data_IF_747674559695
#
_entry.id   IF_747674559695
#
_cell.length_a   1.000
_cell.length_b   1.000
_cell.length_c   1.000
_cell.angle_alpha   90.00
_cell.angle_beta   90.00
_cell.angle_gamma   90.00
#
_symmetry.space_group_name_H-M   'P 1'
#
loop_
_entity.id
_entity.type
_entity.pdbx_description
1 polymer ?
#
# COMPACT_ATOMS: atom_id res chain seq x y z
N UNK A 1 1.10 9.68 -20.90
CA UNK A 1 0.26 8.56 -20.09
C UNK A 1 0.29 8.48 -18.63
N UNK A 2 -0.59 9.12 -17.73
CA UNK A 2 -0.36 9.13 -16.15
C UNK A 2 0.34 7.67 -15.64
N UNK A 3 1.10 7.55 -14.74
CA UNK A 3 1.69 6.67 -14.11
C UNK A 3 0.82 5.84 -13.42
N UNK A 4 -0.13 6.30 -12.68
CA UNK A 4 -1.87 5.26 -12.11
C UNK A 4 -2.01 4.59 -13.37
N UNK A 5 -1.94 4.99 -14.53
CA UNK A 5 -2.84 4.47 -15.59
C UNK A 5 -1.77 2.84 -15.59
N UNK A 6 -0.68 3.25 -15.91
CA UNK A 6 0.33 2.14 -16.39
C UNK A 6 0.61 1.43 -15.08
N UNK A 7 0.24 1.56 -13.82
CA UNK A 7 0.54 0.94 -12.79
C UNK A 7 -0.12 0.09 -12.79
N UNK A 8 -2.03 0.46 -12.89
CA UNK A 8 -2.88 -0.19 -12.77
C UNK A 8 -2.76 -1.35 -13.63
N UNK A 9 -2.82 -0.85 -14.65
CA UNK A 9 -2.73 -1.84 -16.90
C UNK A 9 -1.80 -3.08 -15.98
N UNK A 10 -1.00 -2.79 -15.47
CA UNK A 10 0.29 -3.77 -14.82
C UNK A 10 -0.06 -4.39 -13.98
N UNK A 11 -0.04 -4.04 -12.85
CA UNK A 11 -0.59 -4.56 -11.79
C UNK A 11 -2.16 -5.48 -11.70
N UNK A 12 -2.72 -5.16 -12.88
CA UNK A 12 -4.23 -5.84 -13.33
C UNK A 12 -3.43 -6.82 -13.94
N UNK A 13 -2.96 -6.85 -15.07
CA UNK A 13 -2.43 -8.47 -15.59
C UNK A 13 -1.82 -9.41 -15.15
N UNK A 14 -0.80 -9.31 -14.10
CA UNK A 14 -0.47 -9.59 -12.89
C UNK A 14 -0.94 -10.43 -12.10
N UNK A 15 -2.16 -9.55 -11.63
CA UNK A 15 -3.43 -10.21 -10.67
C UNK A 15 -4.07 -11.24 -11.54
N UNK A 16 -4.57 -10.46 -12.52
CA UNK A 16 -5.42 -11.88 -13.21
C UNK A 16 -4.81 -13.05 -13.93
N UNK A 17 -3.69 -12.98 -13.84
CA UNK A 17 -2.43 -14.59 -14.06
C UNK A 17 -2.23 -14.91 -12.59
N UNK A 18 -2.01 -14.00 -12.10
CA UNK A 18 -1.93 -15.06 -10.09
C UNK A 18 -3.12 -15.92 -9.52
N UNK A 19 -4.35 -14.88 -10.29
CA UNK A 19 -5.57 -15.30 -10.16
C UNK A 19 -5.71 -16.95 -10.41
N UNK A 20 -5.33 -16.73 -12.15
CA UNK A 20 -5.71 -17.83 -12.67
C UNK A 20 -5.08 -19.01 -12.11
N UNK A 21 -3.61 -18.65 -11.68
CA UNK A 21 -2.97 -19.90 -10.84
C UNK A 21 -3.28 -20.25 -9.81
N UNK A 22 -3.73 -19.80 -8.99
CA UNK A 22 -4.15 -19.45 -7.53
C UNK A 22 -2.66 -19.17 -6.60
N UNK A 23 -1.93 -18.47 -7.27
CA UNK A 23 -0.52 -17.97 -6.75
C UNK A 23 -0.80 -16.67 -6.14
N UNK A 24 -2.07 -16.27 -5.68
CA UNK A 24 -1.96 -14.70 -5.31
C UNK A 24 -0.99 -14.45 -4.12
N UNK A 25 -0.99 -15.42 -2.97
CA UNK A 25 -0.63 -15.30 -1.80
C UNK A 25 0.76 -15.01 -1.86
N UNK A 26 1.60 -16.15 -2.64
CA UNK A 26 3.19 -16.23 -3.06
C UNK A 26 3.46 -14.84 -3.78
N UNK A 27 2.21 -14.56 -4.72
CA UNK A 27 2.77 -13.51 -5.87
C UNK A 27 3.00 -11.68 -4.87
N UNK A 28 2.45 -12.16 -3.87
CA UNK A 28 1.93 -10.78 -2.84
C UNK A 28 3.38 -11.11 -1.75
N UNK A 29 3.84 -11.94 -1.47
CA UNK A 29 5.19 -12.22 -0.80
C UNK A 29 6.18 -11.65 -1.74
N UNK A 30 6.47 -12.39 -2.90
CA UNK A 30 7.51 -11.98 -3.56
C UNK A 30 7.68 -10.62 -4.27
N UNK A 31 6.51 -10.31 -4.44
CA UNK A 31 6.64 -8.96 -5.22
C UNK A 31 6.00 -7.47 -4.41
N UNK A 32 6.26 -7.96 -3.19
CA UNK A 32 6.60 -7.17 -1.71
C UNK A 32 7.76 -7.56 -1.43
N UNK A 33 8.67 -8.31 -1.37
CA UNK A 33 10.01 -8.63 -1.28
C UNK A 33 10.64 -7.92 -2.22
N UNK A 34 10.63 -8.23 -3.61
CA UNK A 34 11.11 -7.16 -4.52
C UNK A 34 10.97 -5.40 -4.01
N UNK A 35 9.56 -4.85 -3.97
CA UNK A 35 9.09 -3.66 -3.55
C UNK A 35 9.98 -3.52 -2.22
N UNK A 36 10.42 -4.02 -1.42
CA UNK A 36 11.06 -4.02 -0.07
C UNK A 36 12.53 -3.38 -0.68
N UNK A 37 13.41 -4.81 -1.00
CA UNK A 37 14.81 -4.54 -1.87
C UNK A 37 14.45 -3.06 -2.64
N UNK A 38 14.04 -3.03 -3.54
CA UNK A 38 13.56 -1.45 -4.29
C UNK A 38 13.80 -0.43 -3.66
N UNK A 39 12.95 -0.43 -2.26
CA UNK A 39 13.02 0.89 -1.94
C UNK A 39 14.18 0.97 -0.78
N UNK A 40 14.67 -0.20 0.06
CA UNK A 40 16.36 -0.34 0.91
C UNK A 40 17.47 0.22 0.12
N UNK A 41 17.34 0.13 -1.06
CA UNK A 41 17.99 0.26 -2.10
C UNK A 41 18.55 1.09 -3.32
N UNK A 42 18.37 2.49 -2.50
CA UNK A 42 18.46 3.76 -3.89
C UNK A 42 19.47 3.27 -5.21
N UNK A 43 20.70 2.73 -4.70
CA UNK A 43 21.06 2.35 -6.25
C UNK A 43 20.75 1.32 -7.52
N UNK A 44 19.92 0.51 -6.78
CA UNK A 44 19.51 -0.10 -7.45
C UNK A 44 18.19 0.44 -8.61
N UNK A 45 17.76 1.29 -7.73
CA UNK A 45 16.31 2.22 -8.20
C UNK A 45 17.27 2.88 -9.21
N UNK A 46 18.24 3.46 -8.81
CA UNK A 46 18.88 4.50 -9.81
C UNK A 46 19.49 3.84 -11.51
N UNK A 47 19.83 2.69 -10.91
CA UNK A 47 20.62 1.95 -11.61
C UNK A 47 19.46 1.24 -13.32
N UNK A 48 18.24 1.25 -12.62
CA UNK A 48 16.98 0.71 -13.71
C UNK A 48 16.46 1.81 -13.97
N UNK A 49 16.67 3.19 -13.84
CA UNK A 49 15.68 4.60 -14.01
C UNK A 49 16.87 5.24 -15.14
N UNK A 50 18.18 4.72 -15.10
CA UNK A 50 19.15 5.11 -16.07
C UNK A 50 18.95 5.07 -17.51
N UNK A 51 18.68 6.01 -18.40
CA UNK A 51 18.74 5.87 -19.65
C UNK A 51 20.05 5.26 -20.43
N UNK A 52 21.31 5.66 -19.94
CA UNK A 52 22.03 4.76 -20.49
C UNK A 52 22.29 3.77 -20.20
N UNK A 53 21.83 2.61 -19.46
CA UNK A 53 21.95 1.39 -19.08
C UNK A 53 20.93 0.74 -20.07
N UNK A 54 21.55 -0.07 -20.94
CA UNK A 54 20.67 -1.19 -21.37
C UNK A 54 19.75 -2.21 -21.17
N UNK A 55 18.72 -2.56 -21.86
CA UNK A 55 17.42 -3.35 -21.46
C UNK A 55 18.36 -4.87 -20.75
N UNK A 56 19.31 -5.10 -21.47
CA UNK A 56 19.49 -6.28 -21.16
C UNK A 56 20.50 -6.55 -19.82
N UNK A 57 21.16 -5.40 -19.77
CA UNK A 57 22.29 -4.80 -18.67
C UNK A 57 21.23 -4.95 -17.13
N UNK A 58 19.95 -4.39 -17.08
CA UNK A 58 19.28 -4.60 -16.32
C UNK A 58 18.47 -5.48 -16.39
N UNK A 59 17.87 -6.56 -17.04
CA UNK A 59 17.70 -7.43 -17.07
C UNK A 59 18.89 -8.56 -16.31
N UNK A 60 19.93 -8.35 -16.94
CA UNK A 60 20.80 -9.22 -16.05
C UNK A 60 20.97 -9.02 -14.49
N UNK A 61 21.11 -7.80 -14.13
CA UNK A 61 21.25 -7.39 -12.77
C UNK A 61 19.94 -7.88 -11.85
N UNK A 62 18.85 -7.63 -12.44
CA UNK A 62 17.48 -7.91 -11.66
C UNK A 62 17.36 -9.93 -11.49
N UNK A 63 18.11 -10.39 -12.89
CA UNK A 63 18.13 -11.53 -12.47
C UNK A 63 19.10 -11.98 -11.29
N UNK A 64 20.20 -11.32 -11.60
CA UNK A 64 21.17 -12.03 -10.37
C UNK A 64 21.00 -11.77 -8.83
N UNK A 65 20.15 -10.83 -8.95
CA UNK A 65 19.19 -10.41 -7.50
C UNK A 65 18.30 -11.88 -6.67
N UNK A 66 17.86 -11.76 -7.98
CA UNK A 66 16.14 -12.08 -7.76
C UNK A 66 15.64 -13.65 -8.24
N UNK A 67 16.88 -14.11 -9.20
CA UNK A 67 16.44 -15.57 -9.59
C UNK A 67 16.28 -16.68 -8.47
N UNK A 68 17.21 -16.95 -7.97
CA UNK A 68 17.05 -17.49 -6.18
C UNK A 68 16.04 -17.42 -5.73
N UNK A 69 15.67 -16.17 -5.25
CA UNK A 69 14.39 -16.07 -4.53
C UNK A 69 13.36 -15.49 -4.90
N UNK A 70 12.68 -15.68 -5.87
CA UNK A 70 11.32 -15.70 -6.16
C UNK A 70 11.55 -16.60 -7.69
N UNK A 71 9.65 -16.58 -7.68
CA UNK A 71 9.09 -17.39 -8.84
C UNK A 71 9.65 -16.73 -9.91
N UNK A 72 9.25 -17.89 -11.00
CA UNK A 72 9.53 -17.80 -12.52
C UNK A 72 8.38 -16.32 -13.03
N UNK A 73 7.40 -16.94 -12.46
CA UNK A 73 6.37 -15.82 -13.30
C UNK A 73 6.67 -14.32 -12.37
N UNK A 74 6.80 -14.22 -10.99
CA UNK A 74 7.31 -12.75 -10.48
C UNK A 74 8.49 -12.36 -11.51
N UNK A 75 9.74 -12.55 -11.52
CA UNK A 75 10.83 -12.49 -12.31
C UNK A 75 10.12 -12.09 -13.57
N UNK A 76 9.30 -12.93 -14.56
CA UNK A 76 8.93 -12.77 -15.39
C UNK A 76 8.54 -11.22 -15.81
N UNK A 77 7.75 -10.84 -14.85
CA UNK A 77 6.67 -9.69 -14.53
C UNK A 77 7.71 -8.56 -14.74
N UNK A 78 8.60 -8.79 -14.25
CA UNK A 78 9.82 -7.30 -13.87
C UNK A 78 10.45 -7.37 -15.07
N UNK A 79 10.87 -8.54 -16.04
CA UNK A 79 11.81 -8.55 -17.27
C UNK A 79 10.46 -7.97 -18.71
N UNK A 80 9.12 -8.30 -18.05
CA UNK A 80 7.95 -7.45 -19.17
C UNK A 80 8.33 -6.20 -19.10
N UNK A 81 7.94 -5.86 -17.63
CA UNK A 81 8.39 -4.14 -17.38
C UNK A 81 9.53 -3.46 -17.93
N UNK A 82 10.86 -3.94 -17.75
CA UNK A 82 12.04 -3.52 -18.19
C UNK A 82 12.13 -3.87 -20.26
N UNK A 83 11.46 -4.53 -20.70
CA UNK A 83 11.54 -4.76 -21.85
C UNK A 83 10.27 -3.84 -22.98
N UNK A 84 9.74 -3.71 -22.23
CA UNK A 84 8.35 -2.42 -22.39
C UNK A 84 8.72 -0.80 -21.95
N UNK A 85 10.00 -0.87 -20.88
CA UNK A 85 10.30 0.38 -20.91
C UNK A 85 10.01 1.30 -19.94
N UNK A 86 9.00 0.29 -19.10
CA UNK A 86 8.12 0.78 -18.16
C UNK A 86 8.97 -0.10 -16.55
N UNK A 87 10.10 -0.08 -16.47
CA UNK A 87 10.56 -0.21 -15.19
C UNK A 87 10.67 0.65 -14.05
N UNK A 88 10.15 2.80 -14.48
CA UNK A 88 9.96 2.98 -13.84
C UNK A 88 8.95 3.03 -12.83
N UNK A 89 8.17 1.97 -13.43
CA UNK A 89 6.69 1.90 -12.77
C UNK A 89 6.62 0.80 -12.16
N UNK A 90 7.65 -0.24 -11.95
CA UNK A 90 7.54 -1.31 -11.44
C UNK A 90 7.05 -1.57 -9.88
N UNK A 91 7.25 -0.31 -8.99
CA UNK A 91 6.83 -0.22 -7.57
C UNK A 91 5.66 0.34 -7.49
N UNK A 92 5.24 1.16 -8.41
CA UNK A 92 3.56 1.04 -8.63
C UNK A 92 2.55 -0.08 -9.06
N UNK A 93 3.51 -0.36 -10.00
CA UNK A 93 1.99 -1.61 -10.17
C UNK A 93 2.30 -3.00 -9.68
N UNK A 94 3.61 -3.37 -8.56
CA UNK A 94 3.65 -4.12 -7.71
C UNK A 94 2.29 -3.73 -6.65
N UNK A 95 2.32 -2.50 -6.19
CA UNK A 95 1.33 -1.65 -5.42
C UNK A 95 -0.04 -1.89 -5.68
N UNK A 96 -0.27 -1.36 -6.76
CA UNK A 96 -1.92 -1.76 -7.37
C UNK A 96 -2.12 -3.38 -7.12
N UNK A 97 -1.08 -4.04 -7.70
CA UNK A 97 -1.08 -5.72 -8.05
C UNK A 97 -1.62 -6.15 -6.27
N UNK A 98 -0.92 -5.11 -5.05
CA UNK A 98 -0.69 -6.07 -3.23
C UNK A 98 -2.52 -5.27 -3.36
N UNK A 99 -2.64 -4.13 -4.04
CA UNK A 99 -3.77 -3.93 -3.45
C UNK A 99 -5.35 -4.82 -4.10
N UNK A 100 -5.03 -5.15 -5.34
CA UNK A 100 -6.28 -5.68 -5.67
C UNK A 100 -6.13 -7.19 -5.64
N UNK A 101 -5.24 -8.04 -5.23
CA UNK A 101 -4.79 -9.00 -4.24
C UNK A 101 -5.59 -9.49 -2.81
N UNK A 102 -5.57 -8.25 -1.98
CA UNK A 102 -6.03 -8.10 -0.75
C UNK A 102 -7.53 -7.76 -1.03
N UNK A 103 -8.11 -6.77 -1.82
CA UNK A 103 -9.35 -7.18 -1.89
C UNK A 103 -9.85 -7.85 -2.69
N UNK A 104 -9.61 -8.68 -3.17
CA UNK A 104 -10.34 -10.03 -3.70
C UNK A 104 -10.08 -11.27 -2.63
N UNK A 105 -8.90 -11.23 -2.33
CA UNK A 105 -9.26 -12.28 -0.77
C UNK A 105 -10.14 -11.71 0.83
N UNK A 106 -10.83 -10.52 0.61
CA UNK A 106 -11.45 -9.86 1.47
C UNK A 106 -10.79 -8.86 2.73
N UNK A 107 -9.60 -9.25 2.56
CA UNK A 107 -8.47 -8.44 3.34
C UNK A 107 -8.71 -6.86 2.90
N UNK A 108 -8.77 -6.06 4.22
CA UNK A 108 -9.11 -4.49 4.90
C UNK A 108 -7.80 -4.15 5.06
N UNK A 109 -7.37 -3.00 4.44
CA UNK A 109 -6.07 -2.36 4.97
C UNK A 109 -6.74 -0.67 5.40
N UNK A 110 -6.43 -0.75 6.65
CA UNK A 110 -6.41 0.35 7.47
C UNK A 110 -5.13 1.02 7.95
N UNK A 111 -5.30 2.29 7.88
CA UNK A 111 -4.50 3.28 8.16
C UNK A 111 -5.01 4.02 9.48
N UNK A 112 -4.38 3.77 10.43
CA UNK A 112 -4.74 4.00 11.72
C UNK A 112 -3.68 5.19 12.34
N UNK A 113 -4.09 6.56 12.41
CA UNK A 113 -3.44 8.00 13.08
C UNK A 113 -3.43 7.93 14.35
N UNK A 114 -2.55 8.16 14.70
CA UNK A 114 -2.58 8.82 16.25
C UNK A 114 -1.42 9.83 16.74
N UNK A 115 -1.71 10.66 18.25
CA UNK A 115 -1.13 11.34 18.10
C UNK A 115 0.51 11.01 19.19
N UNK A 116 0.18 9.85 19.74
CA UNK A 116 1.16 8.72 20.40
C UNK A 116 0.94 7.63 20.32
N UNK A 117 2.37 7.11 20.23
CA UNK A 117 2.77 5.54 19.97
C UNK A 117 1.68 5.12 20.63
N UNK A 118 0.49 3.69 20.02
CA UNK A 118 -0.45 2.74 21.39
C UNK A 118 0.60 1.75 21.60
N UNK A 119 0.30 1.51 22.42
CA UNK A 119 0.25 -0.48 22.94
C UNK A 119 -0.12 -1.16 21.50
N UNK A 120 0.10 -2.61 21.94
CA UNK A 120 0.16 -3.45 20.96
C UNK A 120 -1.21 -4.05 21.28
N UNK A 121 -1.57 -3.74 23.01
CA UNK A 121 -3.63 -4.32 23.03
C UNK A 121 -4.21 -3.34 22.34
N UNK A 122 -3.65 -1.81 22.54
CA UNK A 122 -4.69 -1.29 21.77
C UNK A 122 -4.73 -1.18 20.26
N UNK A 123 -3.32 -1.42 19.57
CA UNK A 123 -3.78 -1.87 18.13
C UNK A 123 -4.80 -2.97 18.00
N UNK A 124 -4.27 -4.19 18.53
CA UNK A 124 -5.35 -5.43 18.45
C UNK A 124 -6.78 -5.24 18.49
N UNK A 125 -7.10 -4.11 19.88
CA UNK A 125 -8.42 -4.00 20.11
C UNK A 125 -9.26 -3.14 18.99
N UNK A 126 -8.02 -2.29 18.36
CA UNK A 126 -8.74 -1.54 17.25
C UNK A 126 -9.08 -2.37 16.05
N UNK A 127 -7.98 -3.26 15.59
CA UNK A 127 -8.39 -4.35 14.36
C UNK A 127 -9.15 -5.41 14.71
N UNK A 128 -10.32 -5.67 16.00
CA UNK A 128 -10.82 -6.57 16.52
C UNK A 128 -12.39 -5.84 15.94
N UNK A 129 -12.09 -4.91 16.64
CA UNK A 129 -13.44 -4.13 16.38
C UNK A 129 -13.77 -3.91 14.38
N UNK A 130 -12.53 -3.47 14.26
CA UNK A 130 -12.87 -3.06 12.13
C UNK A 130 -12.88 -4.43 12.29
N UNK A 131 -12.65 -5.30 12.57
CA UNK A 131 -12.87 -7.10 11.96
C UNK A 131 -14.51 -7.34 12.14
N UNK A 132 -14.86 -6.89 13.45
CA UNK A 132 -16.25 -7.01 13.97
C UNK A 132 -17.46 -5.77 12.91
N UNK A 133 -17.17 -5.02 12.58
CA UNK A 133 -17.87 -3.86 12.15
C UNK A 133 -17.98 -4.24 10.60
N UNK A 134 -16.97 -4.77 9.63
CA UNK A 134 -16.72 -4.42 8.47
C UNK A 134 -16.70 -6.27 8.21
N UNK A 135 -16.65 -7.62 8.80
CA UNK A 135 -17.11 -8.25 8.46
C UNK A 135 -15.76 -9.13 7.58
N UNK A 136 -14.63 -8.35 7.89
CA UNK A 136 -13.77 -8.53 6.99
C UNK A 136 -12.38 -8.81 7.33
N UNK A 137 -11.09 -9.19 7.22
CA UNK A 137 -9.52 -9.75 7.67
C UNK A 137 -9.00 -7.84 7.33
N UNK A 138 -8.20 -7.29 8.57
CA UNK A 138 -7.80 -6.30 8.60
C UNK A 138 -6.68 -6.55 9.14
N UNK A 139 -5.95 -5.76 8.02
CA UNK A 139 -4.63 -5.36 8.23
C UNK A 139 -4.28 -4.10 8.29
N UNK A 140 -3.71 -3.39 9.91
CA UNK A 140 -3.59 -2.41 10.65
C UNK A 140 -2.21 -1.91 10.35
N UNK A 141 -2.46 -0.80 9.36
CA UNK A 141 -0.73 0.43 9.65
C UNK A 141 -1.07 1.44 10.53
N UNK A 142 -0.13 1.53 11.41
CA UNK A 142 -0.36 2.42 12.71
C UNK A 142 0.98 3.78 12.24
N UNK A 143 0.61 4.87 12.16
CA UNK A 143 1.36 6.07 12.05
C UNK A 143 1.10 6.90 13.02
N UNK A 144 1.94 7.60 13.36
CA UNK A 144 1.91 8.63 14.27
C UNK A 144 1.96 10.04 13.70
N UNK A 145 1.15 10.90 13.87
CA UNK A 145 0.92 12.58 13.21
C UNK A 145 0.51 12.95 15.19
N UNK A 146 1.47 13.79 15.17
CA UNK A 146 1.51 15.22 16.54
C UNK A 146 0.35 16.21 16.08
N UNK A 147 0.20 16.29 15.21
CA UNK A 147 -0.37 17.35 14.52
C UNK A 147 -2.02 17.42 14.80
N UNK A 148 -2.54 15.93 15.24
CA UNK A 148 -3.87 15.24 15.86
C UNK A 148 -4.28 15.96 16.82
N UNK A 149 -3.61 16.57 18.21
CA UNK A 149 -3.61 16.72 19.02
C UNK A 149 -4.15 15.44 20.20
N UNK A 150 -4.34 14.69 19.97
CA UNK A 150 -5.26 13.03 20.49
C UNK A 150 -5.91 12.62 19.84
N UNK A 151 -6.49 11.57 20.71
CA UNK A 151 -7.70 10.88 19.73
C UNK A 151 -6.49 9.56 18.47
N UNK A 152 -8.16 9.18 17.67
CA UNK A 152 -7.54 8.54 16.88
C UNK A 152 -7.89 8.81 15.38
N UNK A 153 -7.45 8.90 14.19
CA UNK A 153 -7.99 9.04 12.83
C UNK A 153 -7.84 7.80 12.02
N UNK A 154 -9.06 7.14 11.71
CA UNK A 154 -9.03 5.79 10.85
C UNK A 154 -9.32 6.27 9.48
N UNK A 155 -8.48 5.38 8.67
CA UNK A 155 -8.84 5.58 7.01
C UNK A 155 -8.79 4.31 6.70
N UNK A 156 -9.89 3.90 5.79
CA UNK A 156 -10.01 2.58 5.50
C UNK A 156 -10.74 2.94 3.70
N UNK A 157 -9.24 2.62 2.53
CA UNK A 157 -9.76 2.96 1.65
C UNK A 157 -10.13 4.73 1.20
N UNK A 158 -11.02 4.73 0.95
CA UNK A 158 -11.28 6.11 0.81
C UNK A 158 -12.24 6.87 2.33
N UNK A 159 -12.34 5.76 3.03
CA UNK A 159 -13.58 6.72 3.72
C UNK A 159 -12.47 6.75 5.61
N UNK A 160 -12.87 7.99 5.76
CA UNK A 160 -12.00 8.82 6.83
C UNK A 160 -12.99 8.67 8.14
N UNK A 161 -12.39 7.75 9.45
CA UNK A 161 -12.93 8.30 10.81
C UNK A 161 -12.06 9.31 11.06
N UNK A 162 -12.48 10.38 11.42
CA UNK A 162 -11.97 11.13 12.19
C UNK A 162 -12.39 11.34 13.54
N UNK A 163 -11.89 10.49 14.67
CA UNK A 163 -12.09 10.82 16.33
C UNK A 163 -10.98 11.40 16.98
N UNK A 164 -10.58 12.45 16.43
CA UNK A 164 -9.43 13.22 17.09
C UNK A 164 -10.11 14.22 17.98
N UNK A 165 -8.99 14.58 19.15
CA UNK A 165 -9.72 15.92 20.17
C UNK A 165 -9.92 17.17 19.01
N UNK A 166 -8.93 17.48 17.97
CA UNK A 166 -9.43 18.67 17.36
C UNK A 166 -10.75 18.82 16.34
N UNK A 167 -11.25 17.99 16.61
CA UNK A 167 -12.35 17.79 15.52
C UNK A 167 -13.39 17.63 16.78
N UNK A 168 -13.76 17.18 17.80
CA UNK A 168 -14.61 17.11 18.83
C UNK A 168 -14.65 18.45 19.49
N UNK A 169 -13.44 19.70 19.48
CA UNK A 169 -13.41 21.08 19.38
C UNK A 169 -14.14 21.73 18.74
N UNK A 170 -13.68 21.40 17.47
CA UNK A 170 -14.51 22.35 16.13
C UNK A 170 -16.23 21.95 16.24
N UNK A 171 -16.69 20.62 16.58
CA UNK A 171 -18.18 20.27 16.97
C UNK A 171 -19.00 20.80 17.57
N UNK A 172 -18.31 20.86 19.06
CA UNK A 172 -18.21 21.79 19.84
C UNK A 172 -18.01 23.48 19.71
N UNK A 173 -17.55 23.82 19.05
CA UNK A 173 -17.55 25.32 18.60
C UNK A 173 -18.44 25.80 17.92
N UNK A 174 -18.73 25.17 17.11
CA UNK A 174 -20.15 25.19 15.93
C UNK A 174 -21.56 24.99 16.99
N UNK A 175 -21.40 23.74 17.71
CA UNK A 175 -22.59 23.74 18.45
C UNK A 175 -22.86 24.80 19.54
N UNK A 176 -21.74 25.58 20.08
CA UNK A 176 -21.92 26.61 21.11
C UNK A 176 -22.35 27.94 20.27
N UNK A 177 -21.63 28.18 19.05
CA UNK A 177 -22.28 29.07 17.82
C UNK A 177 -23.82 29.18 17.72
N UNK A 178 -23.88 27.86 17.25
CA UNK A 178 -25.41 28.05 16.25
C UNK A 178 -26.26 28.26 17.87
N UNK A 179 -26.22 28.29 19.07
CA UNK A 179 -27.15 28.16 20.43
C UNK A 179 -27.14 29.65 20.43
N UNK A 180 -25.72 30.44 20.23
CA UNK A 180 -25.93 31.76 20.24
C UNK A 180 -26.72 32.41 19.52
N UNK A 181 -27.32 31.77 17.73
CA UNK A 181 -27.51 32.65 16.92
C UNK A 181 -29.58 32.41 17.14
N UNK A 182 -30.17 31.98 18.41
CA UNK A 182 -31.48 32.13 18.43
C UNK A 182 -31.62 33.20 19.77
N UNK A 183 -30.97 34.23 19.44
CA UNK A 183 -31.92 35.33 20.63
C UNK A 183 -31.57 36.74 19.88
#
# INVERSE_FOLDING_TARGET
>A
MSIEIVADKYGSAIFELAQEQNILELMEEQLGYVASVMAEQPELRSFLENPIVTEDAKIKLVGSIFESSIDKVALHFIYVMIKRGRHRYIAQAIAAFIQKSREARGILEATVTVAEPITAEVEASVQAKLREVTGKDVILSVRQDPSIMGGIVIQVGDKRIDGSVSRRLEELEKSLLRTNSIR
#
